data_IF_822182590105
#
_entry.id   IF_822182590105
#
_cell.length_a   1.000
_cell.length_b   1.000
_cell.length_c   1.000
_cell.angle_alpha   90.00
_cell.angle_beta   90.00
_cell.angle_gamma   90.00
#
_symmetry.space_group_name_H-M   'P 1'
#
loop_
_entity.id
_entity.type
_entity.pdbx_description
1 polymer ?
#
# COMPACT_ATOMS: atom_id res chain seq x y z
N UNK A 1 34.42 23.65 -9.67
CA UNK A 1 33.69 23.55 -8.36
C UNK A 1 33.95 22.14 -7.99
N UNK A 2 34.70 21.65 -7.40
CA UNK A 2 34.94 20.18 -6.58
C UNK A 2 33.53 19.56 -6.36
N UNK A 3 33.67 18.37 -6.30
CA UNK A 3 33.21 16.98 -6.29
C UNK A 3 33.68 15.86 -4.81
N UNK A 4 33.11 16.11 -4.24
CA UNK A 4 32.97 15.07 -2.96
C UNK A 4 32.19 13.54 -2.95
N UNK A 5 32.98 12.62 -2.39
CA UNK A 5 32.32 11.63 -1.64
C UNK A 5 31.90 11.60 -0.79
N UNK A 6 30.27 11.53 -0.47
CA UNK A 6 29.43 11.67 0.41
C UNK A 6 28.91 10.71 1.31
N UNK A 7 29.32 10.66 2.53
CA UNK A 7 28.28 9.68 3.42
C UNK A 7 27.10 10.62 3.46
N UNK A 8 25.95 9.77 3.21
CA UNK A 8 24.83 10.50 3.61
C UNK A 8 24.33 10.54 5.21
N UNK A 9 24.52 8.98 5.44
CA UNK A 9 24.54 8.70 7.26
C UNK A 9 25.90 9.21 7.62
N UNK A 10 26.22 9.98 8.04
CA UNK A 10 27.26 10.90 8.05
C UNK A 10 28.21 9.73 9.00
N UNK A 11 29.43 9.96 9.27
CA UNK A 11 30.58 8.94 9.92
C UNK A 11 30.67 9.62 11.05
N UNK A 12 30.24 10.72 11.37
CA UNK A 12 30.27 10.84 13.12
C UNK A 12 28.93 9.82 13.89
N UNK A 13 28.15 10.25 13.38
CA UNK A 13 26.96 9.03 13.55
C UNK A 13 27.36 7.51 14.37
N UNK A 14 28.98 7.05 13.83
CA UNK A 14 28.63 5.43 14.36
C UNK A 14 30.34 5.59 14.36
N UNK A 15 30.96 6.64 14.97
CA UNK A 15 32.16 6.87 15.51
C UNK A 15 33.21 6.93 14.69
N UNK A 16 33.31 7.39 13.39
CA UNK A 16 34.00 7.27 12.49
C UNK A 16 34.88 5.50 12.23
N UNK A 17 34.79 4.76 12.93
CA UNK A 17 35.56 3.76 12.49
C UNK A 17 35.90 3.03 10.79
N UNK A 18 37.16 2.60 11.17
CA UNK A 18 36.97 1.93 9.71
C UNK A 18 36.17 0.53 9.78
N UNK A 19 34.89 0.35 9.33
CA UNK A 19 34.17 -0.53 9.24
C UNK A 19 33.45 -0.41 7.42
N UNK A 20 32.48 -1.82 7.58
CA UNK A 20 31.95 -1.86 6.13
C UNK A 20 30.90 -0.64 6.01
N UNK A 21 30.43 0.11 6.90
CA UNK A 21 29.69 0.62 6.68
C UNK A 21 30.38 2.58 6.00
N UNK A 22 31.48 2.45 6.55
CA UNK A 22 32.30 3.35 5.47
C UNK A 22 32.58 3.27 4.20
N UNK A 23 32.28 2.02 3.75
CA UNK A 23 32.75 1.95 2.23
C UNK A 23 31.32 1.58 1.54
N UNK A 24 30.34 1.27 2.18
CA UNK A 24 28.74 0.81 1.47
C UNK A 24 28.69 1.96 0.55
N UNK A 25 28.54 0.70 -0.82
CA UNK A 25 28.31 2.17 -1.82
C UNK A 25 26.72 2.78 -1.90
N UNK A 26 25.85 1.96 -0.59
CA UNK A 26 24.51 2.65 -0.83
C UNK A 26 24.51 3.80 0.26
N UNK A 27 25.19 4.01 0.91
CA UNK A 27 25.57 5.26 1.98
C UNK A 27 26.00 6.55 1.21
N UNK A 28 27.18 5.91 -0.08
CA UNK A 28 27.95 6.77 -0.47
C UNK A 28 27.29 7.53 -2.08
N UNK A 29 27.69 8.61 -2.28
CA UNK A 29 27.03 9.68 -3.06
C UNK A 29 28.22 10.58 -3.47
N UNK A 30 28.21 11.43 -4.87
CA UNK A 30 28.87 12.35 -5.53
C UNK A 30 27.91 14.01 -4.52
N UNK A 31 28.50 14.12 -4.35
CA UNK A 31 28.03 15.78 -3.86
C UNK A 31 28.97 17.09 -4.28
N UNK A 32 28.58 18.34 -3.93
CA UNK A 32 29.38 19.61 -4.55
C UNK A 32 29.73 19.77 -3.39
N UNK A 33 31.34 19.83 -3.17
CA UNK A 33 32.28 20.46 -2.16
C UNK A 33 31.38 21.26 -1.13
N UNK A 34 31.00 22.16 -1.76
CA UNK A 34 30.38 23.29 -0.77
C UNK A 34 29.51 23.49 -0.14
N UNK A 35 28.51 22.75 -0.72
CA UNK A 35 27.43 22.14 -0.40
C UNK A 35 27.31 20.58 0.96
N UNK A 36 28.40 20.26 0.63
CA UNK A 36 28.78 18.74 1.31
C UNK A 36 29.57 19.01 2.84
N UNK A 37 30.55 20.08 2.66
CA UNK A 37 30.63 21.08 3.77
C UNK A 37 29.58 21.65 4.65
N UNK A 38 28.87 22.44 4.00
CA UNK A 38 27.40 22.75 4.71
C UNK A 38 27.04 22.13 5.19
N UNK A 39 26.68 20.83 5.14
CA UNK A 39 25.80 20.06 5.23
C UNK A 39 26.49 19.22 6.67
N UNK A 40 27.51 18.87 6.34
CA UNK A 40 28.18 18.27 7.78
C UNK A 40 27.93 17.27 7.99
N UNK A 41 27.45 17.06 9.59
CA UNK A 41 26.99 15.71 10.12
C UNK A 41 25.40 16.06 10.44
N UNK A 42 24.47 17.09 9.73
CA UNK A 42 23.13 17.27 9.92
C UNK A 42 22.08 16.28 9.58
N UNK A 43 21.29 16.00 9.92
CA UNK A 43 20.59 14.92 10.51
C UNK A 43 18.90 15.56 9.18
N UNK A 44 18.77 14.28 8.24
CA UNK A 44 18.08 14.71 6.93
C UNK A 44 16.39 14.82 7.56
N UNK A 45 15.97 16.15 6.95
CA UNK A 45 14.45 16.11 7.17
C UNK A 45 14.34 17.64 6.62
N UNK A 46 12.93 17.83 6.64
CA UNK A 46 12.58 19.23 6.57
C UNK A 46 12.92 20.56 7.03
N UNK A 47 14.02 21.01 6.25
CA UNK A 47 14.38 22.74 6.30
C UNK A 47 13.70 23.86 6.40
N UNK A 48 13.09 24.30 7.54
CA UNK A 48 12.00 25.55 7.16
C UNK A 48 12.70 26.73 7.53
N UNK A 49 13.94 26.68 7.59
CA UNK A 49 14.88 28.23 7.94
C UNK A 49 16.10 27.74 6.89
N UNK A 50 16.32 28.07 5.79
CA UNK A 50 17.41 27.60 5.11
C UNK A 50 18.28 28.61 5.34
N UNK A 51 19.73 27.84 5.81
CA UNK A 51 21.19 28.72 5.97
C UNK A 51 22.15 28.83 4.46
N UNK A 52 22.03 27.48 4.10
CA UNK A 52 22.90 27.10 2.70
C UNK A 52 22.25 26.70 1.65
N UNK A 53 22.12 26.51 0.31
CA UNK A 53 21.60 26.32 -0.28
C UNK A 53 22.73 26.13 -1.84
N UNK A 54 22.48 24.94 -2.73
CA UNK A 54 23.05 24.85 -4.01
C UNK A 54 21.70 24.31 -4.92
N UNK A 55 20.85 24.86 -4.68
CA UNK A 55 19.23 24.31 -5.32
C UNK A 55 18.92 22.90 -5.17
N UNK A 56 19.63 21.97 -5.23
CA UNK A 56 19.16 20.42 -4.82
C UNK A 56 19.41 20.21 -3.44
N UNK A 57 20.17 21.17 -3.20
CA UNK A 57 20.30 20.32 -1.40
C UNK A 57 20.07 22.06 -0.36
N UNK A 58 19.12 21.55 0.28
CA UNK A 58 18.82 22.43 1.72
C UNK A 58 19.64 22.35 2.73
N UNK A 59 19.96 23.55 3.71
CA UNK A 59 20.99 23.17 4.86
C UNK A 59 20.78 24.25 5.63
N UNK A 60 20.14 24.09 7.16
CA UNK A 60 19.25 24.58 7.94
C UNK A 60 18.99 24.41 8.81
N UNK A 61 17.87 24.90 9.55
CA UNK A 61 17.38 24.63 10.93
C UNK A 61 15.82 23.97 10.89
N UNK A 62 14.88 23.07 11.19
CA UNK A 62 14.17 22.30 10.84
C UNK A 62 12.86 23.23 12.43
N UNK A 63 11.71 22.91 11.81
CA UNK A 63 10.81 23.61 12.92
C UNK A 63 10.90 22.88 14.62
N UNK A 64 11.55 21.93 14.00
CA UNK A 64 11.96 21.50 16.16
C UNK A 64 13.00 21.99 16.56
N UNK A 65 13.82 23.10 15.54
CA UNK A 65 15.20 23.44 16.05
C UNK A 65 16.04 22.50 15.87
N UNK A 66 16.30 21.75 15.20
CA UNK A 66 16.98 20.73 14.87
C UNK A 66 18.15 21.51 13.48
N UNK A 67 19.24 21.03 13.54
CA UNK A 67 20.15 20.97 12.70
C UNK A 67 20.11 20.12 11.73
N UNK A 68 19.24 20.29 10.20
CA UNK A 68 18.94 19.61 9.18
C UNK A 68 19.57 20.29 7.76
N UNK A 69 19.44 18.94 7.10
CA UNK A 69 19.20 18.68 5.37
C UNK A 69 18.08 18.33 4.68
N UNK A 70 18.20 19.09 3.78
CA UNK A 70 16.49 18.49 2.97
C UNK A 70 17.43 18.62 1.56
N UNK A 71 16.99 16.72 0.66
CA UNK A 71 17.33 16.92 -0.38
C UNK A 71 16.01 17.34 -1.72
N UNK A 72 16.06 17.94 -2.72
CA UNK A 72 15.32 18.51 -3.48
C UNK A 72 14.42 17.30 -4.11
N UNK A 73 13.16 17.53 -4.04
CA UNK A 73 11.98 16.54 -3.92
C UNK A 73 12.26 15.42 -5.25
N UNK A 74 13.21 14.84 -5.84
CA UNK A 74 13.32 14.04 -7.04
C UNK A 74 14.41 13.23 -6.37
N UNK A 75 14.77 13.76 -5.26
CA UNK A 75 16.05 12.98 -4.73
C UNK A 75 15.27 12.54 -2.88
N UNK A 76 13.81 12.53 -2.59
CA UNK A 76 13.96 12.62 -1.39
C UNK A 76 13.35 10.88 -0.93
N UNK A 77 12.91 10.26 -2.24
CA UNK A 77 13.04 9.06 -1.49
C UNK A 77 13.99 8.34 -2.03
N UNK A 78 15.23 8.57 -2.60
CA UNK A 78 16.21 7.90 -2.70
C UNK A 78 16.96 8.13 -1.25
N UNK A 79 16.99 9.08 -0.90
CA UNK A 79 18.02 9.50 0.59
C UNK A 79 17.03 8.60 1.93
N UNK A 80 15.29 8.34 1.52
CA UNK A 80 14.75 7.50 2.72
C UNK A 80 14.88 6.83 2.45
N UNK A 81 15.24 5.79 1.59
CA UNK A 81 15.56 4.24 1.26
C UNK A 81 17.20 3.97 1.66
N UNK A 82 18.19 4.95 1.45
CA UNK A 82 19.26 4.46 1.84
C UNK A 82 19.11 4.43 3.42
N UNK A 83 18.97 5.53 4.42
CA UNK A 83 18.98 5.82 5.31
C UNK A 83 17.71 4.63 6.01
N UNK A 84 17.14 4.15 5.43
CA UNK A 84 16.22 3.24 5.83
C UNK A 84 17.24 1.37 5.89
N UNK A 85 18.39 1.33 4.92
CA UNK A 85 18.95 0.39 4.44
C UNK A 85 19.75 0.54 5.56
N UNK A 86 20.19 1.85 5.64
CA UNK A 86 21.54 1.62 6.61
C UNK A 86 21.56 1.30 8.17
N UNK A 87 19.64 1.96 8.30
CA UNK A 87 20.17 1.59 10.06
C UNK A 87 19.29 -0.59 9.89
N UNK A 88 18.69 -0.79 9.10
CA UNK A 88 19.03 -2.48 8.99
C UNK A 88 19.96 -2.96 9.03
N UNK A 89 21.19 -3.20 7.68
CA UNK A 89 21.61 -3.74 7.57
C UNK A 89 23.07 -3.32 8.32
N UNK A 90 22.79 -2.37 8.94
CA UNK A 90 24.13 -2.28 10.30
C UNK A 90 23.51 -2.38 11.67
N UNK A 91 22.22 -2.92 11.91
CA UNK A 91 21.56 -3.05 13.09
C UNK A 91 22.56 -3.60 14.30
N UNK A 92 23.51 -4.00 14.13
CA UNK A 92 24.76 -4.17 14.87
C UNK A 92 25.64 -2.82 15.50
N UNK A 93 25.33 -2.13 14.88
CA UNK A 93 25.56 -0.71 15.30
C UNK A 93 24.47 0.31 16.02
N UNK A 94 23.87 -0.58 16.21
CA UNK A 94 22.61 0.34 17.33
C UNK A 94 22.44 1.10 18.50
N UNK A 95 23.84 0.37 19.22
CA UNK A 95 24.76 1.21 20.60
C UNK A 95 25.57 1.90 19.96
N UNK A 96 26.00 2.52 18.98
CA UNK A 96 27.03 3.71 18.64
C UNK A 96 26.42 4.56 18.15
N UNK A 97 24.60 4.52 17.79
CA UNK A 97 24.32 5.70 16.94
C UNK A 97 24.52 7.47 18.20
N UNK A 98 24.94 8.25 17.24
CA UNK A 98 25.48 9.37 18.72
C UNK A 98 25.33 10.26 17.65
N UNK A 99 26.00 11.95 18.34
CA UNK A 99 25.88 13.35 17.38
C UNK A 99 24.47 13.15 17.39
N UNK A 100 24.26 14.38 16.04
CA UNK A 100 23.40 14.81 15.42
C UNK A 100 22.56 13.88 14.75
N UNK A 101 22.80 11.99 14.89
CA UNK A 101 22.10 11.04 14.64
C UNK A 101 21.42 10.65 15.34
N UNK A 102 21.28 11.13 16.55
CA UNK A 102 20.79 10.60 17.88
C UNK A 102 19.75 11.65 18.05
N UNK A 103 19.15 12.44 17.12
CA UNK A 103 17.96 13.21 16.43
C UNK A 103 16.94 12.74 16.34
N UNK A 104 17.38 11.60 15.35
CA UNK A 104 16.48 11.00 14.58
C UNK A 104 16.40 9.04 14.48
N UNK A 105 17.50 8.83 15.77
CA UNK A 105 17.91 7.62 15.72
C UNK A 105 17.84 7.34 17.52
N UNK A 106 17.34 5.87 17.70
CA UNK A 106 16.93 5.66 19.37
C UNK A 106 18.82 4.31 19.23
N UNK A 107 19.62 4.14 20.47
CA UNK A 107 20.34 3.45 20.62
C UNK A 107 19.75 1.81 20.80
N UNK A 108 18.78 1.43 20.46
CA UNK A 108 18.50 0.35 20.32
C UNK A 108 18.04 -0.90 18.48
N UNK A 109 17.84 -1.95 18.87
CA UNK A 109 17.79 -2.89 17.50
C UNK A 109 16.94 -2.04 16.89
N UNK A 110 15.66 -2.52 17.38
CA UNK A 110 13.98 -2.22 17.24
C UNK A 110 13.19 -1.22 18.10
N UNK A 111 12.53 -0.47 17.60
CA UNK A 111 12.68 0.59 16.91
C UNK A 111 13.79 1.43 16.64
N UNK A 112 14.50 1.40 15.40
CA UNK A 112 15.66 2.00 15.42
C UNK A 112 15.64 3.71 15.00
N UNK A 113 14.40 4.33 14.12
CA UNK A 113 14.26 5.45 13.98
C UNK A 113 13.06 6.06 14.79
N UNK A 114 13.06 7.46 15.56
CA UNK A 114 12.22 8.01 16.25
C UNK A 114 10.84 8.21 15.02
N UNK A 115 10.01 8.27 15.80
CA UNK A 115 8.24 8.07 15.54
C UNK A 115 8.55 9.64 14.10
N UNK A 116 9.25 10.88 13.90
CA UNK A 116 8.98 11.96 13.59
C UNK A 116 9.80 11.80 12.15
N UNK A 117 11.11 9.95 12.42
CA UNK A 117 11.82 10.26 11.17
C UNK A 117 11.77 9.25 10.17
N UNK A 118 10.94 8.07 11.39
CA UNK A 118 10.58 7.35 10.02
C UNK A 118 9.14 7.65 9.01
N UNK A 119 8.19 8.68 9.90
CA UNK A 119 7.25 9.24 9.54
C UNK A 119 7.55 9.87 7.74
N UNK A 120 8.42 10.38 8.27
CA UNK A 120 9.00 11.21 7.05
C UNK A 120 9.69 10.52 6.02
N UNK A 121 10.53 9.81 6.09
CA UNK A 121 11.20 9.52 5.21
C UNK A 121 10.50 8.03 4.88
N UNK A 122 9.20 7.51 5.36
CA UNK A 122 7.80 6.78 4.40
C UNK A 122 7.52 7.67 3.82
N UNK A 123 6.92 8.90 4.48
CA UNK A 123 5.62 9.76 3.24
C UNK A 123 7.33 10.00 1.79
N UNK A 124 8.14 10.66 2.14
CA UNK A 124 9.02 10.65 1.22
C UNK A 124 9.45 9.98 0.34
N UNK A 125 9.69 8.39 0.39
CA UNK A 125 9.86 7.32 -0.31
C UNK A 125 8.44 6.70 -1.61
N UNK A 126 7.28 7.31 -0.47
CA UNK A 126 6.37 7.16 -1.27
C UNK A 126 5.95 8.50 -2.24
N UNK A 127 6.35 9.55 -1.85
CA UNK A 127 5.87 10.51 -2.91
C UNK A 127 7.05 10.59 -3.86
N UNK A 128 8.37 9.70 -3.72
CA UNK A 128 9.30 9.75 -4.93
C UNK A 128 10.05 8.44 -5.02
N UNK A 129 9.07 7.83 -5.89
CA UNK A 129 9.47 6.19 -6.03
C UNK A 129 10.32 6.15 -6.84
N UNK A 130 10.90 4.56 -7.15
CA UNK A 130 12.25 4.14 -7.40
C UNK A 130 12.08 4.89 -8.80
N UNK A 131 13.07 5.13 -9.27
CA UNK A 131 13.11 5.52 -10.85
C UNK A 131 14.19 4.81 -11.37
N UNK A 132 14.44 5.10 -12.73
CA UNK A 132 15.20 3.86 -13.53
C UNK A 132 16.48 3.92 -13.27
N UNK A 133 17.22 5.37 -12.93
CA UNK A 133 18.60 5.57 -12.02
C UNK A 133 18.96 4.62 -10.98
N UNK A 134 17.82 4.99 -9.80
CA UNK A 134 17.88 4.46 -8.95
C UNK A 134 18.13 2.81 -9.20
N UNK A 135 16.96 2.25 -9.68
CA UNK A 135 17.33 0.74 -9.80
C UNK A 135 18.43 0.24 -10.53
N UNK A 136 18.79 0.87 -11.11
CA UNK A 136 20.27 0.61 -12.35
C UNK A 136 21.70 0.88 -11.18
N UNK A 137 21.20 1.79 -10.13
CA UNK A 137 22.38 2.11 -9.40
C UNK A 137 22.44 0.51 -8.26
N UNK A 138 21.33 0.13 -7.93
CA UNK A 138 21.34 -0.93 -6.87
C UNK A 138 21.57 -2.21 -7.70
N UNK A 139 21.04 -2.14 -9.03
CA UNK A 139 21.61 -3.71 -9.64
C UNK A 139 23.56 -3.23 -9.83
N UNK A 140 23.82 -1.83 -10.26
CA UNK A 140 25.31 -1.74 -10.27
C UNK A 140 25.94 -2.30 -9.37
N UNK A 141 25.81 -1.31 -7.97
CA UNK A 141 26.36 -1.77 -6.32
C UNK A 141 26.31 -2.67 -6.16
N UNK A 142 25.18 -3.69 -6.20
CA UNK A 142 25.28 -5.18 -5.87
C UNK A 142 25.88 -6.52 -6.63
N UNK A 143 26.19 -6.17 -7.81
CA UNK A 143 27.56 -6.39 -8.37
C UNK A 143 28.88 -6.39 -7.95
N UNK A 144 29.17 -5.24 -7.50
CA UNK A 144 30.46 -4.32 -6.65
C UNK A 144 30.17 -5.24 -4.86
N UNK A 145 29.23 -4.87 -4.55
CA UNK A 145 29.46 -5.24 -2.96
C UNK A 145 28.67 -6.84 -3.01
N UNK A 146 28.17 -7.65 -3.39
CA UNK A 146 27.65 -8.77 -3.44
C UNK A 146 26.00 -8.15 -2.56
N UNK A 147 25.68 -7.17 -2.21
CA UNK A 147 24.28 -7.16 -1.30
C UNK A 147 23.64 -6.29 -2.10
N UNK A 148 22.29 -6.00 -1.94
CA UNK A 148 21.48 -5.18 -2.29
C UNK A 148 20.65 -4.34 -1.07
N UNK A 149 19.97 -3.03 -1.78
CA UNK A 149 19.34 -2.21 -0.71
C UNK A 149 18.04 -2.95 -1.43
N UNK A 150 17.17 -3.77 -0.14
CA UNK A 150 15.83 -4.51 -0.43
C UNK A 150 14.40 -3.43 -0.42
N UNK A 151 14.80 -2.17 0.24
CA UNK A 151 14.03 -0.57 0.30
C UNK A 151 13.81 -0.08 -1.29
N UNK A 152 15.09 -0.51 -1.99
CA UNK A 152 14.90 -0.13 -3.46
C UNK A 152 14.22 -1.40 -4.35
N UNK A 153 14.47 -2.71 -3.93
CA UNK A 153 13.73 -3.70 -4.91
C UNK A 153 12.35 -3.67 -4.28
N UNK A 154 12.02 -3.35 -3.35
CA UNK A 154 10.54 -3.71 -2.27
C UNK A 154 10.26 -2.06 -2.17
N UNK A 155 9.83 -0.96 -2.71
CA UNK A 155 9.77 -0.29 -2.59
C UNK A 155 8.87 0.06 -0.97
N UNK A 156 7.84 -0.61 -1.00
CA UNK A 156 6.49 -0.71 -0.13
C UNK A 156 7.37 -1.23 1.61
N UNK A 157 8.58 -2.44 1.33
CA UNK A 157 8.63 -2.63 2.74
C UNK A 157 8.83 -1.77 3.97
N UNK A 158 9.20 -0.48 3.57
CA UNK A 158 9.37 0.54 4.50
C UNK A 158 8.07 0.44 5.86
N UNK A 159 7.12 -0.29 4.96
CA UNK A 159 5.68 0.19 5.98
C UNK A 159 5.30 -1.27 6.47
N UNK A 160 6.53 -2.19 6.46
CA UNK A 160 6.26 -3.49 7.25
C UNK A 160 7.72 -3.16 8.63
N UNK A 161 8.38 -2.64 8.26
CA UNK A 161 9.70 -2.53 9.30
C UNK A 161 8.91 -1.26 10.49
N UNK A 162 8.35 0.16 10.23
CA UNK A 162 8.37 1.22 10.75
C UNK A 162 6.68 1.77 10.40
N UNK A 163 6.00 1.43 9.38
CA UNK A 163 4.87 1.88 9.25
C UNK A 163 3.88 0.81 9.46
N UNK A 164 3.02 0.97 8.78
CA UNK A 164 1.71 0.59 9.22
C UNK A 164 1.42 -1.19 9.14
N UNK A 165 2.47 -1.76 8.09
CA UNK A 165 2.19 -3.50 8.14
C UNK A 165 2.68 -3.68 9.01
N UNK A 166 3.66 -3.39 10.15
CA UNK A 166 4.70 -4.32 10.84
C UNK A 166 3.87 -5.45 11.62
N UNK A 167 2.79 -5.46 11.95
CA UNK A 167 1.46 -6.74 12.10
C UNK A 167 1.32 -7.75 11.00
N UNK A 168 1.57 -7.33 9.55
CA UNK A 168 1.36 -8.28 8.36
C UNK A 168 2.77 -8.92 8.24
N UNK A 169 3.23 -10.36 7.72
CA UNK A 169 3.91 -11.13 7.20
C UNK A 169 4.79 -10.86 5.90
N UNK A 170 5.18 -10.32 5.80
CA UNK A 170 5.98 -9.59 4.09
C UNK A 170 6.71 -10.48 3.18
N UNK A 171 5.82 -10.59 2.71
CA UNK A 171 5.99 -11.48 0.73
C UNK A 171 6.78 -11.51 -0.15
N UNK A 172 8.49 -11.94 -0.50
CA UNK A 172 8.75 -11.22 -1.42
C UNK A 172 8.29 -11.41 -2.68
N UNK A 173 7.62 -12.91 -2.77
CA UNK A 173 7.12 -13.01 -4.07
C UNK A 173 5.92 -12.31 -4.78
N UNK A 174 4.66 -11.87 -3.88
CA UNK A 174 3.58 -11.35 -4.11
C UNK A 174 3.82 -9.75 -3.96
N UNK A 175 4.56 -9.31 -2.90
CA UNK A 175 4.53 -7.90 -2.95
C UNK A 175 5.30 -7.19 -4.06
N UNK A 176 5.01 -5.73 -4.21
CA UNK A 176 5.17 -4.68 -5.01
C UNK A 176 6.84 -4.71 -5.31
N UNK A 177 7.48 -4.82 -6.36
CA UNK A 177 8.77 -5.00 -6.74
C UNK A 177 9.19 -3.74 -7.67
N UNK A 178 10.26 -3.27 -7.38
CA UNK A 178 11.19 -1.98 -8.29
C UNK A 178 10.52 -2.17 -9.78
N UNK A 179 11.25 -3.80 -10.13
CA UNK A 179 10.61 -3.89 -11.50
C UNK A 179 9.58 -3.55 -12.46
N UNK A 180 8.53 -2.99 -11.66
CA UNK A 180 7.40 -2.39 -11.60
C UNK A 180 7.57 -1.21 -12.69
N UNK A 181 8.62 -0.17 -12.33
CA UNK A 181 9.14 1.20 -12.31
C UNK A 181 9.69 1.41 -13.30
N UNK A 182 10.31 0.70 -13.74
CA UNK A 182 11.34 0.54 -15.15
C UNK A 182 10.65 0.91 -16.45
N UNK A 183 10.05 0.86 -16.68
CA UNK A 183 8.93 1.77 -18.25
C UNK A 183 8.47 2.84 -17.59
N UNK A 184 8.59 4.03 -18.14
CA UNK A 184 7.88 5.34 -18.10
C UNK A 184 6.07 5.27 -18.60
N UNK A 185 6.07 3.54 -19.26
CA UNK A 185 4.86 3.51 -19.70
C UNK A 185 4.42 1.69 -19.13
N UNK A 186 3.81 1.71 -17.31
CA UNK A 186 3.69 1.01 -16.89
C UNK A 186 2.39 0.20 -17.67
N UNK A 187 1.88 -0.52 -18.37
CA UNK A 187 1.18 -1.37 -19.36
C UNK A 187 1.30 -2.91 -18.08
N UNK A 188 0.32 -3.47 -17.75
CA UNK A 188 0.28 -4.62 -17.46
C UNK A 188 0.91 -5.13 -16.06
N UNK A 189 -0.46 -4.90 -14.75
CA UNK A 189 -0.45 -5.54 -13.89
C UNK A 189 -0.91 -4.45 -12.33
N UNK A 190 -2.24 -4.47 -12.49
CA UNK A 190 -2.79 -3.82 -11.33
C UNK A 190 -2.25 -2.61 -10.46
N UNK A 191 -2.22 -1.83 -10.32
CA UNK A 191 -1.62 -0.71 -9.45
C UNK A 191 -2.08 -1.20 -8.29
N UNK A 192 -1.42 -1.99 -7.05
CA UNK A 192 -1.36 -2.25 -5.91
C UNK A 192 -0.80 -1.23 -5.25
N UNK A 193 -2.11 -0.40 -4.66
CA UNK A 193 -1.48 0.80 -3.57
C UNK A 193 -1.01 -0.06 -2.54
N UNK A 194 0.36 0.47 -2.50
CA UNK A 194 1.38 0.13 -1.47
C UNK A 194 1.12 0.42 -0.05
N UNK A 195 0.42 0.25 -0.02
CA UNK A 195 -0.13 0.92 1.73
C UNK A 195 -1.18 0.28 2.44
N UNK A 196 -0.86 -0.54 3.30
CA UNK A 196 -1.46 -1.24 5.13
C UNK A 196 -1.88 0.32 6.07
N UNK A 197 -2.31 1.27 5.46
CA UNK A 197 -2.33 2.41 6.79
C UNK A 197 -3.17 2.25 7.85
N UNK A 198 -2.62 2.03 9.24
CA UNK A 198 -2.96 1.74 10.67
C UNK A 198 -3.79 2.88 11.24
N UNK A 199 -4.37 3.68 10.59
CA UNK A 199 -5.10 4.80 10.64
C UNK A 199 -6.33 5.14 10.14
N UNK A 200 -6.18 3.98 8.91
CA UNK A 200 -7.88 3.79 8.28
C UNK A 200 -7.77 2.22 7.77
N UNK A 201 -8.45 1.63 8.60
CA UNK A 201 -8.65 0.29 8.31
C UNK A 201 -8.51 -0.51 7.21
N UNK A 202 -9.63 0.77 6.33
CA UNK A 202 -9.81 0.47 4.99
C UNK A 202 -8.34 0.77 3.81
N UNK A 203 -8.42 -0.53 3.10
CA UNK A 203 -7.31 -0.18 2.07
C UNK A 203 -7.55 -0.67 0.73
N UNK A 204 -6.85 0.04 -0.33
CA UNK A 204 -7.42 -0.39 -1.58
C UNK A 204 -7.20 -1.56 -2.56
N UNK A 205 -8.46 -2.37 -2.25
CA UNK A 205 -8.30 -4.18 -3.03
C UNK A 205 -8.39 -4.04 -4.65
N UNK A 206 -8.66 -3.22 -5.13
CA UNK A 206 -8.60 -2.86 -6.78
C UNK A 206 -8.71 -1.34 -7.09
N UNK A 207 -7.71 -1.02 -8.15
CA UNK A 207 -8.25 0.27 -8.52
C UNK A 207 -7.46 0.87 -10.22
N UNK A 208 -8.71 0.94 -10.59
CA UNK A 208 -8.21 1.43 -12.42
C UNK A 208 -9.14 2.62 -12.70
N UNK A 209 -8.32 3.10 -13.28
CA UNK A 209 -8.52 4.45 -14.03
C UNK A 209 -8.65 4.30 -15.46
N UNK A 210 -9.57 3.83 -16.30
CA UNK A 210 -9.90 3.35 -17.43
C UNK A 210 -9.66 4.40 -18.71
N UNK A 211 -9.35 5.64 -18.47
CA UNK A 211 -8.82 6.70 -19.37
C UNK A 211 -7.13 6.55 -19.65
N UNK A 212 -6.54 6.06 -18.48
CA UNK A 212 -4.95 5.87 -18.43
C UNK A 212 -5.17 3.96 -19.20
N UNK A 213 -5.40 3.20 -18.46
CA UNK A 213 -5.61 1.44 -19.04
C UNK A 213 -7.00 0.85 -19.26
N UNK A 214 -6.96 -0.52 -19.21
CA UNK A 214 -8.12 -1.30 -19.32
C UNK A 214 -8.75 -1.74 -18.16
N UNK A 215 -7.64 -1.73 -17.10
CA UNK A 215 -7.90 -2.25 -15.77
C UNK A 215 -8.03 -4.33 -15.56
N UNK A 216 -7.55 -4.44 -16.76
CA UNK A 216 -7.31 -5.93 -17.07
C UNK A 216 -9.04 -6.58 -17.23
N UNK A 217 -9.80 -4.87 -17.22
CA UNK A 217 -11.29 -5.84 -17.59
C UNK A 217 -11.92 -7.07 -18.89
N UNK A 218 -12.25 -7.79 -18.89
CA UNK A 218 -12.93 -8.63 -20.13
C UNK A 218 -14.10 -8.41 -20.54
N UNK A 219 -14.58 -8.41 -21.43
CA UNK A 219 -16.10 -8.46 -22.30
C UNK A 219 -16.56 -9.68 -22.52
N UNK A 220 -18.23 -9.85 -21.73
CA UNK A 220 -18.62 -11.15 -22.70
C UNK A 220 -19.67 -10.75 -23.44
N UNK A 221 -19.84 -11.35 -24.45
CA UNK A 221 -21.39 -10.65 -24.93
C UNK A 221 -22.26 -12.08 -25.10
N UNK A 222 -23.70 -11.70 -24.43
CA UNK A 222 -24.18 -12.46 -24.05
C UNK A 222 -25.39 -12.63 -25.82
N UNK A 223 -25.41 -11.00 -26.24
CA UNK A 223 -26.12 -11.04 -27.18
C UNK A 223 -26.24 -9.59 -27.75
N UNK A 224 -25.68 -9.16 -29.67
CA UNK A 224 -25.63 -8.05 -30.29
C UNK A 224 -25.98 -8.48 -31.30
N UNK A 225 -27.01 -7.21 -31.75
CA UNK A 225 -28.00 -7.36 -33.39
C UNK A 225 -27.07 -6.02 -33.97
N UNK A 226 -26.33 -4.98 -33.06
CA UNK A 226 -25.87 -4.45 -33.82
C UNK A 226 -24.61 -4.57 -34.33
N UNK A 227 -23.94 -3.33 -35.37
CA UNK A 227 -23.02 -3.40 -36.29
C UNK A 227 -21.74 -3.56 -35.25
N UNK A 228 -21.52 -3.21 -34.50
CA UNK A 228 -20.34 -3.66 -33.57
C UNK A 228 -19.57 -4.94 -33.35
N UNK A 229 -18.91 -4.71 -33.24
CA UNK A 229 -17.74 -6.74 -33.00
C UNK A 229 -18.06 -6.12 -31.38
N UNK A 230 -17.71 -5.60 -30.22
CA UNK A 230 -18.22 -5.24 -29.52
C UNK A 230 -19.01 -3.83 -28.63
N UNK A 231 -19.57 -4.36 -27.32
CA UNK A 231 -20.33 -3.69 -26.98
C UNK A 231 -19.76 -2.49 -25.85
N UNK A 232 -18.62 -3.01 -25.43
CA UNK A 232 -18.07 -2.47 -24.64
C UNK A 232 -16.72 -1.86 -25.13
N UNK A 233 -16.60 -0.82 -25.54
CA UNK A 233 -14.83 0.04 -26.30
C UNK A 233 -14.29 1.14 -25.14
N UNK A 234 -13.27 0.75 -24.79
CA UNK A 234 -12.34 1.60 -24.11
C UNK A 234 -11.65 2.98 -24.96
N UNK A 235 -11.94 3.86 -24.29
CA UNK A 235 -11.30 5.02 -24.93
C UNK A 235 -10.03 6.17 -23.34
N UNK A 236 -9.41 6.56 -24.10
CA UNK A 236 -8.55 7.49 -22.99
C UNK A 236 -9.30 8.39 -22.89
N UNK A 237 -10.86 9.03 -23.64
CA UNK A 237 -11.43 10.22 -22.85
C UNK A 237 -12.21 9.91 -22.11
N UNK A 238 -12.89 8.69 -22.24
CA UNK A 238 -14.12 8.28 -22.03
C UNK A 238 -13.82 6.74 -20.51
N UNK A 239 -12.93 6.47 -20.87
CA UNK A 239 -12.92 5.19 -20.06
C UNK A 239 -13.64 4.09 -20.84
N UNK A 240 -14.51 3.28 -20.17
CA UNK A 240 -15.11 2.38 -20.68
C UNK A 240 -16.16 2.13 -21.12
N UNK A 241 -17.03 2.28 -22.40
CA UNK A 241 -18.25 2.98 -22.72
C UNK A 241 -18.41 1.19 -23.53
N UNK A 242 -20.02 0.99 -22.48
CA UNK A 242 -21.17 0.29 -23.14
C UNK A 242 -22.26 1.09 -23.96
N UNK A 243 -22.06 0.67 -25.11
CA UNK A 243 -23.50 0.99 -26.24
C UNK A 243 -23.79 -0.12 -27.31
N UNK A 244 -24.69 0.11 -28.06
CA UNK A 244 -24.95 -0.97 -29.08
C UNK A 244 -25.64 0.69 -30.30
N UNK A 245 -26.05 1.51 -29.71
CA UNK A 245 -26.36 2.81 -30.44
C UNK A 245 -25.34 2.83 -32.23
N UNK A 246 -25.95 2.75 -32.98
CA UNK A 246 -25.16 3.19 -34.35
C UNK A 246 -25.94 3.89 -35.13
N UNK A 247 -26.52 5.22 -34.59
CA UNK A 247 -27.72 5.97 -36.00
C UNK A 247 -28.67 5.09 -35.51
N UNK A 248 -29.22 3.75 -34.80
CA UNK A 248 -30.36 3.27 -34.53
C UNK A 248 -30.44 2.69 -33.32
N UNK A 249 -30.93 2.49 -32.72
CA UNK A 249 -31.07 1.49 -30.90
C UNK A 249 -31.00 0.07 -31.87
N UNK A 250 -30.04 -1.00 -30.88
CA UNK A 250 -30.36 -2.36 -31.60
C UNK A 250 -30.05 -2.76 -30.18
N UNK A 251 -30.90 -4.14 -30.04
CA UNK A 251 -30.65 -5.35 -28.85
C UNK A 251 -29.29 -5.61 -28.83
N UNK A 252 -29.12 -5.78 -27.84
CA UNK A 252 -27.48 -6.22 -27.02
C UNK A 252 -27.49 -6.37 -25.78
N UNK A 253 -26.78 -7.06 -25.48
CA UNK A 253 -26.93 -7.65 -23.58
C UNK A 253 -25.32 -8.08 -23.76
N UNK A 254 -24.50 -7.18 -22.79
CA UNK A 254 -23.02 -7.93 -22.72
C UNK A 254 -22.08 -7.10 -21.22
N UNK A 255 -21.33 -8.13 -20.56
CA UNK A 255 -20.80 -7.75 -19.52
C UNK A 255 -19.29 -7.15 -19.32
N UNK A 256 -19.18 -6.20 -18.69
CA UNK A 256 -17.45 -6.01 -18.64
C UNK A 256 -17.75 -6.21 -17.25
N UNK A 257 -16.66 -7.43 -17.25
CA UNK A 257 -15.84 -8.15 -16.00
C UNK A 257 -14.58 -7.62 -15.40
N UNK A 258 -14.72 -7.03 -14.28
CA UNK A 258 -13.27 -6.87 -13.38
C UNK A 258 -12.62 -8.05 -13.53
N UNK A 259 -11.22 -7.81 -13.01
CA UNK A 259 -10.22 -9.01 -12.57
C UNK A 259 -10.56 -9.35 -11.15
N UNK A 260 -10.47 -10.71 -11.30
CA UNK A 260 -10.79 -11.50 -9.42
C UNK A 260 -10.20 -10.18 -8.02
N UNK A 261 -10.81 -10.41 -7.53
CA UNK A 261 -10.33 -9.74 -6.22
C UNK A 261 -10.60 -10.62 -5.22
N UNK A 262 -9.69 -10.62 -4.27
CA UNK A 262 -9.55 -11.67 -2.94
C UNK A 262 -10.28 -10.63 -1.91
N UNK A 263 -11.32 -10.81 -1.34
CA UNK A 263 -11.77 -10.28 -0.13
C UNK A 263 -11.76 -11.23 1.33
N UNK A 264 -10.94 -11.95 1.02
CA UNK A 264 -10.44 -13.00 1.85
C UNK A 264 -10.66 -12.73 3.34
N UNK A 265 -9.81 -11.60 3.89
CA UNK A 265 -8.98 -11.31 4.77
C UNK A 265 -9.83 -9.59 5.21
N UNK A 266 -11.17 -9.85 5.27
CA UNK A 266 -11.75 -8.10 5.06
C UNK A 266 -12.96 -8.54 5.52
N UNK A 267 -13.55 -7.63 6.14
CA UNK A 267 -14.11 -7.42 7.34
C UNK A 267 -15.31 -6.17 6.91
N UNK A 268 -14.86 -5.87 5.81
CA UNK A 268 -16.12 -5.00 4.84
C UNK A 268 -15.11 -4.47 3.98
N UNK A 269 -16.48 -3.89 2.81
CA UNK A 269 -15.55 -3.78 1.17
C UNK A 269 -16.53 -3.10 0.56
N UNK A 270 -16.09 -2.23 -0.49
CA UNK A 270 -17.00 -1.46 -0.93
C UNK A 270 -16.32 -1.26 -2.43
N UNK A 271 -17.02 -0.83 -3.60
CA UNK A 271 -16.85 -0.55 -4.75
C UNK A 271 -17.48 0.88 -4.88
N UNK A 272 -16.36 1.87 -5.48
CA UNK A 272 -16.50 2.93 -6.01
C UNK A 272 -16.71 3.14 -7.69
N UNK A 273 -17.49 3.44 -8.53
CA UNK A 273 -17.69 3.67 -10.18
C UNK A 273 -17.62 4.97 -10.13
N UNK A 274 -16.84 5.72 -10.82
CA UNK A 274 -17.48 7.05 -11.52
C UNK A 274 -17.88 7.07 -13.06
N UNK A 275 -19.15 7.19 -12.85
CA UNK A 275 -20.10 6.88 -14.35
C UNK A 275 -20.59 8.14 -14.77
N UNK A 276 -20.85 8.26 -15.99
CA UNK A 276 -22.05 9.10 -16.74
C UNK A 276 -22.67 8.00 -17.71
N UNK A 277 -23.81 8.20 -17.80
CA UNK A 277 -25.17 7.37 -18.32
C UNK A 277 -25.47 9.07 -19.03
N UNK A 278 -25.91 8.07 -20.39
CA UNK A 278 -27.22 9.27 -20.90
C UNK A 278 -28.16 8.66 -22.07
N UNK A 279 -28.99 8.85 -22.58
CA UNK A 279 -29.92 8.77 -23.11
C UNK A 279 -30.52 7.43 -22.31
N UNK A 280 -30.77 6.88 -21.87
CA UNK A 280 -31.65 6.14 -20.82
C UNK A 280 -32.81 6.29 -20.79
N UNK A 281 -33.19 7.63 -20.74
CA UNK A 281 -34.37 8.54 -20.82
C UNK A 281 -34.95 8.10 -19.40
N UNK A 282 -34.34 8.19 -18.38
CA UNK A 282 -34.80 7.82 -16.98
C UNK A 282 -35.05 6.08 -16.46
N UNK A 283 -34.62 5.21 -17.96
CA UNK A 283 -35.15 3.91 -17.13
C UNK A 283 -33.35 3.17 -17.30
N UNK A 284 -32.48 4.14 -16.93
CA UNK A 284 -30.91 3.54 -16.65
C UNK A 284 -31.17 1.74 -16.33
N UNK A 285 -31.73 1.86 -14.59
CA UNK A 285 -31.72 0.87 -14.36
C UNK A 285 -32.55 -0.59 -14.59
N UNK A 286 -33.08 -0.16 -15.50
CA UNK A 286 -34.21 -1.55 -16.23
C UNK A 286 -33.19 -1.93 -16.87
N UNK A 287 -31.81 -1.39 -18.04
CA UNK A 287 -31.06 -1.80 -18.67
C UNK A 287 -29.40 -1.89 -18.02
N UNK A 288 -29.10 -1.37 -17.15
CA UNK A 288 -27.77 -1.28 -16.69
C UNK A 288 -28.17 -2.19 -14.85
N UNK A 289 -26.99 -2.90 -14.72
CA UNK A 289 -26.61 -3.42 -13.64
C UNK A 289 -25.16 -3.46 -13.40
N UNK A 290 -24.81 -3.60 -11.85
CA UNK A 290 -23.87 -4.44 -11.51
C UNK A 290 -23.96 -5.73 -10.57
N UNK A 291 -23.37 -7.02 -10.90
CA UNK A 291 -23.72 -7.99 -10.92
C UNK A 291 -22.09 -8.88 -10.28
N UNK A 292 -22.50 -9.49 -9.23
CA UNK A 292 -21.14 -9.88 -8.38
C UNK A 292 -21.02 -11.74 -8.79
N UNK A 293 -20.36 -11.86 -8.60
CA UNK A 293 -19.62 -13.47 -8.16
C UNK A 293 -19.31 -13.92 -6.83
N UNK A 294 -19.24 -14.60 -5.76
CA UNK A 294 -17.93 -14.83 -4.94
C UNK A 294 -18.26 -16.44 -5.30
N UNK A 295 -16.53 -16.83 -4.76
CA UNK A 295 -16.36 -17.92 -4.29
C UNK A 295 -16.14 -18.06 -2.80
N UNK A 296 -16.41 -19.09 -1.85
CA UNK A 296 -15.84 -19.32 -0.86
C UNK A 296 -14.35 -20.22 -0.89
N UNK A 297 -13.71 -19.63 0.02
CA UNK A 297 -12.10 -20.70 -0.24
C UNK A 297 -12.08 -21.58 0.14
N UNK A 298 -13.33 -21.93 1.10
CA UNK A 298 -13.12 -22.96 1.92
C UNK A 298 -13.80 -24.14 1.69
N UNK A 299 -14.71 -24.26 0.88
CA UNK A 299 -15.71 -25.17 0.27
C UNK A 299 -15.75 -25.42 -1.03
N UNK A 300 -15.47 -24.12 -2.20
CA UNK A 300 -15.77 -24.27 -3.41
C UNK A 300 -17.17 -23.36 -3.88
N UNK A 301 -17.93 -22.84 -2.70
CA UNK A 301 -19.66 -22.22 -2.76
C UNK A 301 -19.35 -21.61 -3.44
N UNK A 302 -20.57 -21.40 -4.43
CA UNK A 302 -20.28 -19.68 -5.66
C UNK A 302 -21.63 -19.29 -5.03
N UNK A 303 -21.34 -18.28 -5.10
CA UNK A 303 -22.84 -17.40 -5.15
C UNK A 303 -22.82 -16.14 -5.86
N UNK A 304 -23.57 -16.01 -6.82
CA UNK A 304 -24.32 -15.11 -8.43
C UNK A 304 -25.28 -14.15 -8.05
N UNK A 305 -25.21 -12.92 -8.04
CA UNK A 305 -25.92 -11.92 -6.97
C UNK A 305 -25.72 -10.28 -7.81
N UNK A 306 -27.41 -9.83 -7.87
CA UNK A 306 -26.93 -8.70 -8.03
C UNK A 306 -26.88 -7.22 -6.96
N UNK A 307 -26.32 -6.74 -7.27
CA UNK A 307 -25.97 -4.92 -6.43
C UNK A 307 -27.11 -4.47 -6.34
N UNK A 308 -27.61 -4.78 -5.14
CA UNK A 308 -29.11 -3.61 -5.36
C UNK A 308 -29.41 -2.84 -5.04
N UNK A 309 -28.07 -2.23 -4.19
CA UNK A 309 -27.67 -0.83 -3.75
C UNK A 309 -27.45 0.04 -5.14
N UNK A 310 -26.68 -0.66 -6.30
CA UNK A 310 -26.59 0.11 -7.52
C UNK A 310 -27.71 1.49 -8.32
N UNK A 311 -26.89 2.31 -8.08
CA UNK A 311 -27.84 3.42 -8.45
C UNK A 311 -26.66 4.34 -9.72
N UNK A 312 -27.91 5.59 -9.88
CA UNK A 312 -27.36 6.06 -11.48
C UNK A 312 -27.54 7.46 -11.64
N UNK A 313 -27.18 8.54 -12.34
CA UNK A 313 -27.55 9.76 -12.11
C UNK A 313 -29.03 10.03 -12.72
N UNK A 314 -29.63 10.34 -11.25
CA UNK A 314 -31.24 11.06 -11.76
C UNK A 314 -31.68 11.78 -13.33
N UNK A 315 -30.51 12.48 -14.21
CA UNK A 315 -30.36 13.18 -15.49
C UNK A 315 -29.75 12.09 -16.20
N UNK A 316 -29.73 12.40 -17.27
CA UNK A 316 -29.14 11.69 -18.69
C UNK A 316 -28.30 12.67 -18.50
N UNK A 317 -26.84 12.31 -18.50
CA UNK A 317 -26.08 13.93 -18.83
C UNK A 317 -24.36 12.96 -19.05
N UNK A 318 -23.67 13.53 -19.95
CA UNK A 318 -21.95 13.51 -19.83
C UNK A 318 -21.38 13.74 -18.64
N UNK A 319 -22.03 14.37 -17.18
CA UNK A 319 -21.66 14.42 -16.03
C UNK A 319 -21.04 13.56 -15.51
N UNK A 320 -19.71 12.79 -14.72
CA UNK A 320 -19.55 11.92 -14.17
C UNK A 320 -19.55 12.15 -12.80
N UNK A 321 -19.98 11.30 -12.10
CA UNK A 321 -20.22 10.68 -10.90
C UNK A 321 -20.04 9.84 -9.94
N UNK A 322 -19.54 9.76 -8.76
CA UNK A 322 -19.00 8.69 -7.98
C UNK A 322 -20.08 8.29 -7.20
N UNK A 323 -20.27 6.61 -7.43
CA UNK A 323 -21.69 5.71 -6.54
C UNK A 323 -20.80 4.61 -6.13
N UNK A 324 -21.25 4.38 -4.80
CA UNK A 324 -20.42 3.74 -3.76
C UNK A 324 -21.70 2.46 -3.50
N UNK A 325 -20.98 1.44 -4.03
CA UNK A 325 -21.92 0.24 -3.74
C UNK A 325 -21.17 -0.81 -2.71
N UNK A 326 -21.87 -1.63 -1.63
CA UNK A 326 -21.45 -2.29 -0.51
C UNK A 326 -21.06 -3.67 -0.65
N UNK A 327 -19.93 -4.24 -0.50
CA UNK A 327 -19.54 -5.22 -0.86
C UNK A 327 -19.45 -6.30 0.58
N UNK A 328 -19.87 -5.84 1.63
CA UNK A 328 -19.84 -6.13 3.11
C UNK A 328 -20.50 -7.47 3.05
N UNK A 329 -21.32 -8.15 2.27
CA UNK A 329 -21.83 -9.66 2.45
C UNK A 329 -20.75 -10.01 1.98
N UNK A 330 -20.03 -10.04 0.87
CA UNK A 330 -19.24 -10.53 -0.33
C UNK A 330 -17.96 -11.04 0.71
N UNK A 331 -16.87 -10.44 1.30
CA UNK A 331 -16.24 -10.81 2.24
C UNK A 331 -16.40 -11.79 2.77
N UNK A 332 -14.41 -12.12 3.12
CA UNK A 332 -14.61 -13.13 3.27
C UNK A 332 -14.29 -14.62 1.66
N UNK A 333 -14.50 -14.29 0.89
CA UNK A 333 -14.51 -14.78 -0.54
C UNK A 333 -13.47 -14.21 -1.55
N UNK A 334 -13.57 -15.10 -2.50
CA UNK A 334 -12.72 -14.36 -3.83
C UNK A 334 -14.00 -13.47 -4.70
N UNK A 335 -13.90 -12.36 -5.04
CA UNK A 335 -15.40 -11.57 -5.84
C UNK A 335 -14.67 -11.94 -7.24
N UNK A 336 -15.63 -11.93 -8.31
CA UNK A 336 -15.49 -10.77 -9.39
C UNK A 336 -17.20 -10.06 -9.83
N UNK A 337 -16.72 -8.70 -10.52
CA UNK A 337 -18.14 -7.46 -10.60
C UNK A 337 -17.71 -8.00 -11.48
N UNK A 338 -19.21 -7.42 -12.80
CA UNK A 338 -19.60 -7.17 -13.83
C UNK A 338 -20.57 -6.27 -14.04
N UNK A 339 -20.42 -5.15 -14.89
CA UNK A 339 -21.01 -4.38 -15.22
C UNK A 339 -21.59 -4.68 -16.41
N UNK A 340 -22.75 -5.18 -16.21
CA UNK A 340 -23.95 -5.51 -17.40
C UNK A 340 -24.56 -4.10 -17.95
N UNK A 341 -24.29 -4.13 -19.08
CA UNK A 341 -25.33 -3.27 -20.33
C UNK A 341 -26.06 -4.38 -20.60
N UNK A 342 -27.05 -3.43 -21.03
CA UNK A 342 -28.50 -4.12 -21.92
C UNK A 342 -28.97 -2.81 -22.65
N UNK A 343 -30.11 -3.32 -23.46
CA UNK A 343 -30.42 -2.77 -24.64
C UNK A 343 -31.22 -3.13 -25.79
N UNK A 344 -32.42 -2.54 -25.81
CA UNK A 344 -33.18 -3.09 -26.72
C UNK A 344 -33.79 -1.76 -28.21
N UNK A 345 -34.79 -1.91 -29.01
CA UNK A 345 -34.93 -1.26 -29.70
C UNK A 345 -35.94 0.36 -29.36
N UNK A 346 -36.28 0.38 -28.43
CA UNK A 346 -36.66 1.48 -27.62
C UNK A 346 -35.35 2.41 -27.11
N UNK A 347 -35.27 1.96 -26.00
CA UNK A 347 -33.74 2.32 -24.95
C UNK A 347 -31.96 1.59 -26.08
N UNK A 348 -31.58 2.63 -26.05
CA UNK A 348 -29.93 2.33 -26.01
C UNK A 348 -29.36 3.48 -25.55
N UNK A 349 -28.59 3.05 -24.60
CA UNK A 349 -28.12 4.01 -23.77
C UNK A 349 -26.58 4.26 -23.80
N UNK A 350 -26.14 4.62 -23.26
CA UNK A 350 -24.53 5.03 -23.55
C UNK A 350 -24.02 4.93 -21.93
N UNK A 351 -23.42 3.88 -21.30
CA UNK A 351 -22.89 4.07 -19.93
C UNK A 351 -21.54 4.10 -20.35
N UNK A 352 -20.75 5.28 -19.70
CA UNK A 352 -19.67 5.41 -19.36
C UNK A 352 -18.57 5.14 -17.81
N UNK A 353 -17.39 4.50 -17.94
CA UNK A 353 -17.12 4.16 -16.57
C UNK A 353 -15.38 4.33 -17.10
N UNK A 354 -14.87 5.59 -16.46
CA UNK A 354 -14.24 6.26 -16.10
C UNK A 354 -12.87 5.68 -14.74
N UNK A 355 -13.59 5.73 -13.95
CA UNK A 355 -12.92 4.82 -12.84
C UNK A 355 -13.65 3.74 -11.86
N UNK A 356 -13.05 2.39 -11.62
CA UNK A 356 -13.35 1.57 -10.72
C UNK A 356 -12.48 1.45 -9.30
N UNK A 357 -12.66 1.43 -8.53
CA UNK A 357 -12.25 1.16 -7.04
C UNK A 357 -12.98 0.46 -5.92
N UNK A 358 -12.32 -0.83 -5.44
CA UNK A 358 -12.36 -1.01 -4.62
C UNK A 358 -12.10 -1.37 -3.11
N UNK A 359 -12.56 -0.51 -2.35
CA UNK A 359 -11.94 -0.54 -1.18
C UNK A 359 -12.17 -1.54 0.01
N UNK A 360 -11.09 -2.32 1.08
CA UNK A 360 -11.61 -3.35 1.69
C UNK A 360 -10.98 -2.84 2.86
N UNK A 361 -11.93 -3.02 4.13
CA UNK A 361 -11.55 -2.64 5.33
C UNK A 361 -11.02 -3.90 6.12
N UNK A 362 -9.91 -3.94 6.58
CA UNK A 362 -9.30 -5.17 7.64
C UNK A 362 -9.52 -4.93 9.09
N UNK A 363 -9.64 -6.54 9.79
CA UNK A 363 -9.73 -6.26 11.37
C UNK A 363 -8.33 -5.79 11.02
N UNK A 364 -8.02 -4.64 12.43
CA UNK A 364 -6.87 -4.40 13.10
C UNK A 364 -6.06 -5.70 13.78
N UNK A 365 -4.72 -6.75 13.39
CA UNK A 365 -4.77 -7.77 14.11
C UNK A 365 -4.47 -7.03 15.52
N UNK A 366 -4.26 -6.48 16.33
CA UNK A 366 -4.46 -5.72 17.42
C UNK A 366 -5.81 -6.17 18.02
N UNK A 367 -5.32 -6.98 19.29
CA UNK A 367 -6.62 -7.57 19.65
C UNK A 367 -6.97 -6.27 20.93
N UNK A 368 -8.14 -6.66 20.37
CA UNK A 368 -9.25 -5.28 21.16
C UNK A 368 -9.75 -5.61 22.60
N UNK A 369 -9.74 -6.76 23.08
CA UNK A 369 -10.60 -7.28 23.96
C UNK A 369 -9.64 -8.25 25.19
N UNK A 370 -9.35 -7.82 25.73
CA UNK A 370 -8.89 -8.65 26.88
C UNK A 370 -10.33 -8.64 28.14
N UNK A 371 -10.05 -10.90 27.89
CA UNK A 371 -11.84 -11.07 29.02
C UNK A 371 -10.97 -11.13 30.43
N UNK A 372 -11.63 -10.75 31.18
CA UNK A 372 -11.21 -10.99 32.53
C UNK A 372 -11.57 -12.28 33.59
N UNK A 373 -12.35 -12.63 32.65
CA UNK A 373 -13.35 -14.11 32.87
C UNK A 373 -12.70 -15.24 32.11
N UNK A 374 -12.43 -16.44 32.83
CA UNK A 374 -12.61 -17.50 32.25
C UNK A 374 -13.67 -18.04 30.92
N UNK A 375 -13.20 -18.38 29.97
CA UNK A 375 -14.21 -18.25 28.76
C UNK A 375 -14.11 -19.59 29.23
N UNK A 376 -15.68 -20.46 29.00
CA UNK A 376 -15.85 -21.84 29.26
C UNK A 376 -14.84 -23.28 28.62
N UNK A 377 -13.79 -22.87 27.80
CA UNK A 377 -13.48 -23.54 27.14
C UNK A 377 -11.47 -24.38 27.80
N UNK A 378 -10.75 -23.41 28.79
CA UNK A 378 -9.90 -23.62 29.40
C UNK A 378 -10.23 -24.30 31.18
N UNK A 379 -10.20 -24.95 31.85
CA UNK A 379 -10.25 -25.73 32.55
C UNK A 379 -8.98 -25.72 33.67
N UNK A 380 -8.80 -24.60 34.70
CA UNK A 380 -8.03 -24.65 35.39
C UNK A 380 -7.75 -25.60 35.98
N UNK A 381 -8.12 -26.52 36.47
CA UNK A 381 -8.37 -27.72 37.64
C UNK A 381 -6.74 -28.91 36.62
N UNK A 382 -7.22 -28.50 35.71
CA UNK A 382 -6.04 -29.58 34.72
C UNK A 382 -4.64 -28.97 34.76
N UNK A 383 -3.72 -29.23 34.07
CA UNK A 383 -2.64 -29.20 34.09
C UNK A 383 -2.94 -27.49 32.42
N UNK A 384 -2.02 -26.57 32.77
CA UNK A 384 -1.76 -25.65 31.46
C UNK A 384 -0.70 -24.81 31.76
N UNK A 385 -0.03 -24.18 30.64
CA UNK A 385 1.13 -23.52 30.41
C UNK A 385 0.71 -22.10 30.35
N UNK A 386 1.94 -21.24 30.99
CA UNK A 386 1.53 -19.86 30.81
C UNK A 386 2.70 -19.40 30.02
N UNK A 387 2.59 -18.47 28.98
CA UNK A 387 3.43 -17.71 28.60
C UNK A 387 3.78 -16.44 28.63
N UNK A 388 4.53 -15.32 28.79
CA UNK A 388 4.60 -14.03 28.75
C UNK A 388 4.00 -13.47 27.15
N UNK A 389 3.30 -12.01 27.04
CA UNK A 389 3.21 -11.54 25.43
C UNK A 389 4.12 -11.94 24.55
N UNK A 390 4.99 -11.94 24.82
CA UNK A 390 6.71 -12.27 23.49
C UNK A 390 7.06 -13.55 23.71
N UNK A 391 5.96 -14.63 24.49
CA UNK A 391 6.04 -16.05 24.19
C UNK A 391 7.16 -17.13 24.94
N UNK A 392 7.28 -16.32 25.94
CA UNK A 392 8.81 -16.97 27.08
C UNK A 392 7.61 -17.45 27.92
N UNK A 393 7.89 -19.19 27.98
CA UNK A 393 7.42 -19.93 29.14
C UNK A 393 7.51 -19.03 30.35
N UNK A 394 6.11 -18.87 31.19
CA UNK A 394 6.63 -18.82 32.30
C UNK A 394 5.99 -19.66 33.28
N UNK A 395 6.78 -19.44 35.07
CA UNK A 395 5.53 -20.25 36.35
C UNK A 395 4.93 -19.67 37.03
N UNK A 396 4.00 -20.24 37.40
CA UNK A 396 3.26 -19.26 38.39
C UNK A 396 4.05 -18.41 39.22
N UNK A 397 5.07 -18.63 39.91
CA UNK A 397 5.59 -17.41 40.53
C UNK A 397 6.12 -16.43 39.71
N UNK A 398 6.33 -16.41 38.62
CA UNK A 398 7.00 -15.55 37.92
C UNK A 398 5.67 -14.12 36.73
N UNK A 399 4.25 -14.79 37.66
CA UNK A 399 3.07 -13.79 36.92
C UNK A 399 3.25 -12.76 38.24
N UNK A 400 3.26 -11.25 37.41
CA UNK A 400 3.03 -10.26 38.40
C UNK A 400 1.45 -9.93 38.60
N UNK A 401 1.03 -9.73 39.62
CA UNK A 401 -0.46 -9.38 39.57
C UNK A 401 -0.53 -8.32 38.58
N UNK A 402 -1.55 -8.17 38.04
CA UNK A 402 -1.82 -7.51 36.82
C UNK A 402 -1.12 -7.67 35.55
N UNK A 403 -0.54 -8.49 35.20
CA UNK A 403 0.19 -8.68 34.26
C UNK A 403 -0.65 -9.51 32.87
N UNK A 404 -0.55 -9.19 31.59
CA UNK A 404 -1.26 -10.32 30.87
C UNK A 404 -0.52 -11.35 30.49
N UNK A 405 -1.06 -12.44 30.10
CA UNK A 405 -0.37 -13.67 30.01
C UNK A 405 -1.37 -14.28 28.88
N UNK A 406 -0.64 -15.21 28.09
CA UNK A 406 -1.13 -16.20 27.53
C UNK A 406 -0.71 -17.90 27.67
N UNK A 407 -2.54 -18.30 27.94
CA UNK A 407 -2.83 -19.72 28.90
C UNK A 407 -2.98 -20.65 27.35
N UNK A 408 -2.04 -21.96 27.36
CA UNK A 408 -2.05 -22.83 26.48
C UNK A 408 -3.02 -24.09 27.41
N UNK A 409 -3.85 -24.93 26.84
CA UNK A 409 -4.38 -26.01 27.78
C UNK A 409 -4.91 -26.83 26.27
N UNK A 410 -3.67 -27.87 26.00
CA UNK A 410 -4.07 -28.49 24.50
C UNK A 410 -3.49 -27.86 23.41
N UNK A 411 -4.59 -28.07 22.72
CA UNK A 411 -4.24 -27.12 21.14
C UNK A 411 -5.08 -25.84 21.72
N UNK A 412 -5.71 -25.16 22.61
CA UNK A 412 -6.42 -24.24 22.90
C UNK A 412 -5.80 -23.09 23.85
N UNK A 413 -5.97 -22.26 23.11
CA UNK A 413 -4.87 -20.83 23.47
C UNK A 413 -5.40 -19.47 23.98
N UNK A 414 -5.57 -18.79 25.05
CA UNK A 414 -6.19 -18.16 25.21
C UNK A 414 -5.32 -16.66 26.10
N UNK A 415 -5.74 -15.64 25.69
CA UNK A 415 -5.23 -14.27 26.52
C UNK A 415 -6.08 -13.81 27.60
N UNK A 416 -5.18 -14.06 29.14
CA UNK A 416 -5.95 -13.29 30.26
C UNK A 416 -4.89 -12.78 30.88
N UNK A 417 -5.80 -11.36 32.13
CA UNK A 417 -5.07 -10.37 32.83
C UNK A 417 -5.35 -11.27 34.07
N UNK A 418 -4.02 -11.67 34.30
CA UNK A 418 -3.88 -11.95 36.17
C UNK A 418 -4.23 -10.71 36.97
N UNK A 419 -5.09 -11.15 37.82
CA UNK A 419 -5.15 -9.92 38.76
C UNK A 419 -4.57 -10.20 40.10
#
# INVERSE_FOLDING_TARGET
MGMNIEHSFAQSWWGKTNCNLKKDLFNIMPCESKINSSKGNRGMGIVTKVTNTNGATKVGSGANGFSLWEPADEWKGDFARGYMYIVTAYEDYANKWQSEGSNSLYNNTYPTLKEWAYKLYIKWAKADKPDALEIKRNNDVAKIQGNRNPYVDFPNLMEYVWGDSTNIAFNPETTVKSSSYVNGEGGGGGSIDPDPNPGTTEVNVYQATFTSNDGGCQESIVSNSSPYTQIWTRSAQYGWKGTAYKGSNYAAEATLTLPEVDLTGYDDAKLTINQAINFAKGKALDYLKVELKSVDTSDGTVEETQLTDFDVPSKDSWTYYDYTLDLSHFVGTKATISFRYKSDANICCTWEIKKATITGKKTATGIKETTTEPKDFIDFTKPYDVYSIDGRKLTPSLTNANSIVIIRQNSKVIKMRIR
#
